data_IF_338629888517
#
_entry.id   IF_338629888517
#
_cell.length_a   1.000
_cell.length_b   1.000
_cell.length_c   1.000
_cell.angle_alpha   90.00
_cell.angle_beta   90.00
_cell.angle_gamma   90.00
#
_symmetry.space_group_name_H-M   'P 1'
#
loop_
_entity.id
_entity.type
_entity.pdbx_description
1 polymer ?
#
# COMPACT_ATOMS: atom_id res chain seq x y z
N UNK A 1 14.64 24.52 12.83
CA UNK A 1 14.23 22.93 12.79
C UNK A 1 15.39 22.65 11.99
N UNK A 2 16.60 21.80 11.94
CA UNK A 2 17.16 21.12 10.90
C UNK A 2 16.20 20.20 9.71
N UNK A 3 16.35 20.21 8.59
CA UNK A 3 15.42 19.59 7.60
C UNK A 3 15.23 18.27 7.80
N UNK A 4 14.39 17.21 7.75
CA UNK A 4 14.42 16.18 7.88
C UNK A 4 13.93 15.38 6.35
N UNK A 5 14.86 14.52 6.06
CA UNK A 5 14.71 13.08 4.85
C UNK A 5 13.94 12.02 5.07
N UNK A 6 12.69 11.50 5.78
CA UNK A 6 12.39 10.58 6.26
C UNK A 6 11.96 9.55 5.18
N UNK A 7 12.91 8.04 4.84
CA UNK A 7 12.98 7.64 3.69
C UNK A 7 12.37 6.45 4.80
N UNK A 8 11.60 5.67 3.88
CA UNK A 8 10.74 4.03 3.55
C UNK A 8 11.20 3.49 2.52
N UNK A 9 11.91 2.53 2.29
CA UNK A 9 12.03 1.55 1.17
C UNK A 9 11.43 0.35 1.79
N UNK A 10 10.29 -0.15 0.92
CA UNK A 10 8.89 -0.29 1.22
C UNK A 10 9.31 -2.16 1.24
N UNK A 11 9.50 -3.37 2.12
CA UNK A 11 9.68 -4.49 2.12
C UNK A 11 10.87 -4.43 2.28
N UNK A 12 11.86 -3.82 2.50
CA UNK A 12 13.18 -3.72 2.80
C UNK A 12 13.94 -5.21 3.63
N UNK A 13 13.30 -5.26 4.90
CA UNK A 13 13.44 -6.75 5.63
C UNK A 13 13.09 -7.67 5.41
N UNK A 14 14.26 -8.51 5.57
CA UNK A 14 13.74 -10.20 4.79
C UNK A 14 14.20 -10.93 6.43
N UNK A 15 13.53 -12.07 5.83
CA UNK A 15 14.52 -13.36 6.75
C UNK A 15 16.00 -14.05 6.25
N UNK A 16 16.77 -14.22 7.32
CA UNK A 16 17.97 -14.92 6.73
C UNK A 16 18.04 -16.08 5.73
N UNK A 17 18.49 -16.12 4.73
CA UNK A 17 18.53 -16.75 3.49
C UNK A 17 19.59 -17.92 3.35
N UNK A 18 19.55 -19.26 3.48
CA UNK A 18 20.26 -20.29 3.46
C UNK A 18 21.45 -20.02 2.29
N UNK A 19 20.72 -19.57 1.19
CA UNK A 19 21.43 -19.62 -0.07
C UNK A 19 22.01 -17.95 -0.37
N UNK A 20 22.61 -17.34 0.97
CA UNK A 20 22.78 -16.10 1.21
C UNK A 20 23.60 -16.11 2.43
N UNK A 21 24.25 -17.55 2.65
CA UNK A 21 25.04 -18.07 3.91
C UNK A 21 24.42 -17.77 5.38
N UNK A 22 23.00 -17.30 5.48
CA UNK A 22 22.27 -16.75 6.46
C UNK A 22 22.69 -15.41 6.95
N UNK A 23 22.60 -15.20 6.17
CA UNK A 23 22.37 -13.16 5.91
C UNK A 23 20.96 -13.09 4.67
N UNK A 24 20.81 -11.45 5.12
CA UNK A 24 19.72 -10.95 4.46
C UNK A 24 20.15 -10.37 3.41
N UNK A 25 19.22 -10.41 2.08
CA UNK A 25 19.34 -9.75 1.03
C UNK A 25 19.88 -7.91 1.48
N UNK A 26 19.65 -7.41 2.52
CA UNK A 26 19.94 -6.18 2.44
C UNK A 26 21.65 -6.56 3.00
N UNK A 27 21.59 -7.59 3.85
CA UNK A 27 22.81 -7.33 4.66
C UNK A 27 24.04 -7.76 3.42
N UNK A 28 23.68 -8.41 2.54
CA UNK A 28 24.65 -8.89 1.33
C UNK A 28 24.49 -7.82 0.34
N UNK A 29 23.62 -6.99 0.23
CA UNK A 29 23.83 -5.28 -0.86
C UNK A 29 25.33 -4.67 -0.64
N UNK A 30 25.50 -4.38 -1.68
CA UNK A 30 26.63 -3.27 -1.61
C UNK A 30 25.76 -1.76 -1.27
N UNK A 31 25.78 -1.32 -0.47
CA UNK A 31 24.94 0.14 0.14
C UNK A 31 26.19 0.74 0.45
N UNK A 32 27.09 1.50 0.06
CA UNK A 32 27.95 2.15 0.92
C UNK A 32 27.52 3.38 1.32
N UNK A 33 26.67 4.14 0.43
CA UNK A 33 25.71 5.50 1.11
C UNK A 33 25.18 5.47 2.57
N UNK A 34 24.23 3.78 2.54
CA UNK A 34 23.52 3.93 3.96
C UNK A 34 24.52 2.97 4.54
N UNK A 35 25.39 2.30 4.76
CA UNK A 35 26.39 2.34 5.26
C UNK A 35 27.36 2.99 6.17
N UNK A 36 27.19 4.46 5.24
CA UNK A 36 28.37 5.62 5.94
C UNK A 36 27.10 6.31 6.66
N UNK A 37 26.00 6.27 6.29
CA UNK A 37 24.97 7.17 6.86
C UNK A 37 24.71 6.30 8.44
N UNK A 38 25.04 4.98 8.02
CA UNK A 38 24.43 4.08 10.12
C UNK A 38 26.01 4.66 10.28
N UNK A 39 27.14 3.89 10.12
CA UNK A 39 28.50 4.78 10.34
C UNK A 39 28.62 6.01 11.56
N UNK A 40 27.65 7.14 10.94
CA UNK A 40 27.88 8.65 11.08
C UNK A 40 26.75 8.70 12.41
N UNK A 41 25.32 7.68 11.85
CA UNK A 41 24.34 7.86 13.26
C UNK A 41 24.23 7.17 13.92
N UNK A 42 23.19 7.09 14.51
CA UNK A 42 22.71 6.05 15.29
C UNK A 42 21.72 5.26 14.15
N UNK A 43 21.39 3.84 15.10
CA UNK A 43 21.07 2.75 14.81
C UNK A 43 19.71 1.81 15.89
N UNK A 44 19.01 1.33 14.96
CA UNK A 44 17.90 0.31 15.82
C UNK A 44 17.04 0.08 15.14
N UNK A 45 16.32 -1.05 15.71
CA UNK A 45 15.33 -1.98 14.85
C UNK A 45 13.66 -1.48 15.33
N UNK A 46 13.06 -1.84 14.40
CA UNK A 46 11.13 -1.23 14.75
C UNK A 46 10.41 -2.46 14.49
N UNK A 47 9.81 -2.56 15.39
CA UNK A 47 8.06 -3.39 15.24
C UNK A 47 7.24 -2.60 15.01
N UNK A 48 6.94 -2.69 13.18
CA UNK A 48 6.24 -1.77 12.70
C UNK A 48 4.38 -1.19 13.93
N UNK A 49 4.06 -2.32 13.41
CA UNK A 49 2.58 -2.25 13.97
C UNK A 49 2.63 -3.04 15.26
N UNK A 50 2.88 -4.60 15.37
CA UNK A 50 3.12 -4.82 16.67
C UNK A 50 3.56 -6.34 16.43
N UNK A 51 3.91 -7.03 17.57
CA UNK A 51 4.23 -8.27 17.44
C UNK A 51 3.08 -9.44 16.85
N UNK A 52 3.86 -10.41 16.16
CA UNK A 52 3.15 -11.28 15.27
C UNK A 52 1.81 -10.60 14.46
N UNK A 53 2.51 -9.66 14.22
CA UNK A 53 1.40 -8.86 12.78
C UNK A 53 2.07 -8.51 11.99
N UNK A 54 1.56 -9.33 10.85
CA UNK A 54 2.91 -9.32 9.33
C UNK A 54 1.86 -7.67 8.22
N UNK A 55 2.28 -6.69 8.80
CA UNK A 55 1.43 -5.62 8.48
C UNK A 55 1.20 -5.28 6.61
N UNK A 56 0.14 -4.89 6.35
CA UNK A 56 -0.03 -4.71 4.87
C UNK A 56 0.27 -2.98 5.10
N UNK A 57 0.92 -2.60 3.74
CA UNK A 57 1.35 -1.13 3.80
C UNK A 57 0.32 0.01 4.43
N UNK A 58 -1.01 -0.30 4.37
CA UNK A 58 -1.59 1.00 4.82
C UNK A 58 -1.31 1.07 6.75
N UNK A 59 -1.92 -0.39 7.33
CA UNK A 59 -1.26 -0.62 8.32
C UNK A 59 0.02 0.67 9.18
N UNK A 60 0.85 -0.36 8.01
CA UNK A 60 2.42 -0.45 8.60
C UNK A 60 2.65 1.40 8.60
N UNK A 61 2.05 2.13 7.33
CA UNK A 61 2.03 3.31 6.90
C UNK A 61 2.09 4.48 8.28
N UNK A 62 0.68 4.77 8.69
CA UNK A 62 0.10 4.85 9.92
C UNK A 62 0.87 4.70 10.85
N UNK A 63 1.17 3.77 11.26
CA UNK A 63 2.36 3.31 12.54
C UNK A 63 3.61 4.60 11.96
N UNK A 64 4.40 3.97 10.88
CA UNK A 64 5.79 4.76 11.25
C UNK A 64 5.33 6.18 11.05
N UNK A 65 4.24 6.86 10.71
CA UNK A 65 3.97 8.53 10.61
C UNK A 65 4.04 8.37 11.81
N UNK A 66 3.75 7.78 13.10
CA UNK A 66 3.50 8.24 14.11
C UNK A 66 1.92 8.38 14.54
N UNK A 67 1.24 7.41 14.04
CA UNK A 67 -0.21 7.02 14.47
C UNK A 67 -0.55 6.21 14.18
N UNK A 68 -1.40 5.58 15.68
CA UNK A 68 -1.94 4.23 15.84
C UNK A 68 -3.29 3.74 14.99
N UNK A 69 -2.58 3.07 13.91
CA UNK A 69 -3.05 2.15 13.08
C UNK A 69 -4.60 1.66 13.52
N UNK A 70 -4.63 0.93 14.67
CA UNK A 70 -5.94 0.41 15.30
C UNK A 70 -6.51 1.64 15.94
N UNK A 71 -6.42 2.37 16.16
CA UNK A 71 -7.33 3.90 16.71
C UNK A 71 -7.92 4.71 15.13
N UNK A 72 -6.93 4.21 14.26
CA UNK A 72 -7.42 5.46 12.50
C UNK A 72 -7.38 4.74 11.49
N UNK A 73 -7.44 3.67 11.43
CA UNK A 73 -7.35 2.51 10.44
C UNK A 73 -9.21 2.53 10.22
N UNK A 74 -9.78 2.90 8.70
CA UNK A 74 -11.01 2.41 8.55
C UNK A 74 -11.48 1.85 7.25
N UNK A 75 -10.56 0.68 7.00
CA UNK A 75 -10.30 0.31 6.23
C UNK A 75 -9.70 0.53 4.54
N UNK A 76 -8.61 0.10 3.72
CA UNK A 76 -8.14 0.45 2.74
C UNK A 76 -8.46 1.44 1.83
N UNK A 77 -9.96 0.96 1.71
CA UNK A 77 -10.95 1.61 0.52
C UNK A 77 -10.93 2.57 0.51
N UNK A 78 -11.20 3.91 1.48
CA UNK A 78 -11.50 4.62 1.81
C UNK A 78 -10.00 5.61 1.88
N UNK A 79 -8.73 4.23 2.08
CA UNK A 79 -7.55 5.73 2.04
C UNK A 79 -6.93 5.96 0.27
N UNK A 80 -7.27 4.44 -0.59
CA UNK A 80 -7.04 4.41 -1.98
C UNK A 80 -7.84 5.47 -2.32
N UNK A 81 -9.20 5.97 -2.12
CA UNK A 81 -10.31 6.29 -2.60
C UNK A 81 -9.44 8.19 -2.81
N UNK A 82 -9.29 8.61 -1.11
CA UNK A 82 -8.81 9.64 -0.88
C UNK A 82 -7.32 9.85 -1.93
N UNK A 83 -6.27 8.98 -2.35
CA UNK A 83 -5.44 9.23 -2.97
C UNK A 83 -5.26 9.65 -4.41
N UNK A 84 -6.64 8.55 -5.06
CA UNK A 84 -7.32 8.48 -6.32
C UNK A 84 -7.83 9.58 -6.25
N UNK A 85 -8.08 10.43 -5.58
CA UNK A 85 -9.00 11.76 -5.67
C UNK A 85 -10.42 11.85 -5.34
N UNK A 86 -10.95 10.41 -5.17
CA UNK A 86 -12.47 10.18 -5.31
C UNK A 86 -12.61 10.90 -3.81
N UNK A 87 -14.33 11.04 -3.44
CA UNK A 87 -14.33 11.57 -2.36
C UNK A 87 -15.48 10.37 -1.80
N UNK A 88 -15.14 10.59 -0.53
CA UNK A 88 -15.93 9.40 0.29
C UNK A 88 -16.38 10.13 1.57
N UNK A 89 -17.57 10.23 1.86
CA UNK A 89 -18.69 10.65 3.00
C UNK A 89 -18.77 9.68 3.95
N UNK A 90 -19.08 10.02 4.88
CA UNK A 90 -19.42 9.02 5.98
C UNK A 90 -20.97 8.65 5.87
N UNK A 91 -20.93 6.89 5.66
CA UNK A 91 -22.25 6.27 5.15
C UNK A 91 -21.88 6.12 3.50
N UNK A 92 -21.29 6.83 3.10
CA UNK A 92 -20.66 5.57 1.88
C UNK A 92 -19.45 4.43 1.83
N UNK A 93 -19.77 3.51 1.10
CA UNK A 93 -19.00 2.26 1.12
C UNK A 93 -17.97 2.56 -0.19
N UNK A 94 -16.83 2.45 0.54
CA UNK A 94 -15.33 2.24 -0.70
C UNK A 94 -14.72 1.27 -0.74
N UNK A 95 -14.55 0.77 -1.48
CA UNK A 95 -13.54 -0.74 -1.92
C UNK A 95 -12.24 -0.49 -2.61
N UNK A 96 -11.30 -1.14 -1.98
CA UNK A 96 -10.04 -1.24 -2.94
C UNK A 96 -10.62 -2.49 -3.77
N UNK A 97 -9.93 -2.20 -5.41
CA UNK A 97 -10.83 -3.66 -6.26
C UNK A 97 -9.84 -4.03 -7.25
N UNK A 98 -9.65 -5.26 -7.54
CA UNK A 98 -8.97 -5.64 -8.68
C UNK A 98 -10.24 -6.09 -9.71
N UNK A 99 -9.28 -5.65 -11.19
CA UNK A 99 -9.51 -6.96 -12.27
C UNK A 99 -9.61 -7.67 -12.46
N UNK A 100 -10.55 -8.76 -12.45
CA UNK A 100 -10.11 -10.26 -12.77
C UNK A 100 -10.98 -10.80 -13.98
N UNK A 101 -10.01 -12.31 -13.82
CA UNK A 101 -10.64 -13.14 -15.33
C UNK A 101 -11.32 -14.33 -14.76
N UNK A 102 -12.74 -14.07 -14.99
CA UNK A 102 -13.70 -15.12 -14.71
C UNK A 102 -14.85 -15.73 -15.25
N UNK A 103 -14.85 -17.41 -15.60
CA UNK A 103 -15.90 -18.15 -16.34
C UNK A 103 -17.07 -18.11 -15.21
N UNK A 104 -18.17 -17.61 -16.48
CA UNK A 104 -19.54 -18.25 -15.81
C UNK A 104 -19.93 -19.81 -15.66
N UNK A 105 -20.09 -20.22 -14.51
CA UNK A 105 -20.61 -21.70 -14.50
C UNK A 105 -21.88 -21.68 -14.10
N UNK A 106 -22.14 -22.75 -14.88
CA UNK A 106 -23.65 -23.01 -14.26
C UNK A 106 -23.73 -24.24 -13.46
N UNK A 107 -24.74 -23.53 -11.81
CA UNK A 107 -24.84 -24.29 -11.11
C UNK A 107 -26.08 -25.35 -10.82
N UNK A 108 -25.41 -26.11 -11.33
CA UNK A 108 -26.31 -27.57 -11.05
C UNK A 108 -27.10 -28.08 -9.94
N UNK A 109 -28.10 -27.14 -9.38
CA UNK A 109 -28.53 -27.39 -8.23
C UNK A 109 -30.06 -26.10 -7.70
N UNK A 110 -31.20 -26.69 -8.61
CA UNK A 110 -32.11 -25.17 -8.40
C UNK A 110 -32.36 -24.83 -6.93
N UNK A 111 -31.74 -23.69 -6.66
CA UNK A 111 -32.53 -23.02 -5.23
C UNK A 111 -33.57 -22.04 -6.09
N UNK A 112 -34.92 -22.05 -5.56
CA UNK A 112 -35.91 -21.27 -5.87
C UNK A 112 -36.34 -19.71 -6.06
N UNK A 113 -35.10 -19.27 -5.98
CA UNK A 113 -35.18 -18.00 -6.02
C UNK A 113 -33.88 -17.86 -7.08
N UNK A 114 -34.20 -17.60 -8.04
CA UNK A 114 -33.59 -17.21 -9.66
C UNK A 114 -32.76 -16.32 -9.58
N UNK A 115 -31.40 -16.89 -10.01
CA UNK A 115 -30.03 -15.79 -10.04
C UNK A 115 -29.00 -16.26 -9.00
N UNK A 116 -28.57 -17.75 -8.99
CA UNK A 116 -27.42 -17.89 -8.51
C UNK A 116 -26.09 -18.59 -9.68
N UNK A 117 -25.79 -17.41 -10.69
CA UNK A 117 -24.36 -18.26 -11.37
C UNK A 117 -23.79 -17.93 -10.64
N UNK A 118 -22.51 -18.64 -10.05
CA UNK A 118 -21.50 -19.08 -10.30
C UNK A 118 -20.50 -18.09 -10.86
N UNK A 119 -19.30 -17.65 -10.54
CA UNK A 119 -18.46 -17.20 -11.50
C UNK A 119 -17.03 -18.01 -10.94
N UNK A 120 -16.58 -18.88 -11.66
CA UNK A 120 -15.30 -19.06 -11.15
C UNK A 120 -14.20 -18.42 -11.48
N UNK A 121 -12.80 -18.19 -10.94
CA UNK A 121 -12.04 -17.25 -10.57
C UNK A 121 -10.95 -17.67 -11.97
N UNK A 122 -10.68 -17.04 -12.96
CA UNK A 122 -9.41 -18.02 -13.44
C UNK A 122 -7.98 -17.71 -13.30
N UNK A 123 -7.99 -16.12 -12.98
CA UNK A 123 -6.99 -15.36 -12.64
C UNK A 123 -7.30 -13.91 -11.79
N UNK A 124 -6.97 -13.95 -10.26
CA UNK A 124 -7.27 -12.47 -9.75
C UNK A 124 -6.78 -11.11 -10.19
N UNK A 125 -5.61 -11.55 -11.35
CA UNK A 125 -5.21 -10.57 -11.20
C UNK A 125 -4.68 -10.06 -13.18
N UNK A 126 -5.70 -11.05 -13.75
CA UNK A 126 -5.67 -10.57 -15.46
C UNK A 126 -4.07 -10.50 -16.10
N UNK A 127 -3.72 -12.19 -15.45
CA UNK A 127 -2.19 -12.34 -15.42
C UNK A 127 -1.59 -11.44 -15.34
N UNK A 128 -1.78 -10.49 -14.58
CA UNK A 128 -0.53 -9.29 -14.51
C UNK A 128 -0.65 -8.26 -15.70
N UNK A 129 -0.95 -8.15 -16.90
CA UNK A 129 -0.47 -8.19 -18.04
C UNK A 129 -1.77 -6.76 -18.60
N UNK A 130 -2.52 -6.40 -17.68
CA UNK A 130 -3.52 -5.49 -18.05
C UNK A 130 -3.03 -4.59 -17.82
N UNK A 131 -2.80 -3.22 -18.67
CA UNK A 131 -2.13 -1.89 -18.89
C UNK A 131 -3.30 -1.42 -18.22
N UNK A 132 -2.53 -0.09 -17.84
CA UNK A 132 -3.13 1.13 -17.20
C UNK A 132 -4.23 1.77 -17.79
N UNK A 133 -3.52 1.78 -19.37
CA UNK A 133 -4.86 2.40 -19.65
C UNK A 133 -6.03 1.37 -20.31
N UNK A 134 -5.58 0.37 -21.22
CA UNK A 134 -6.86 -0.76 -20.88
C UNK A 134 -7.92 -0.66 -19.91
N UNK A 135 -7.11 -0.80 -18.30
CA UNK A 135 -7.76 -0.90 -17.55
C UNK A 135 -9.22 0.73 -17.13
N UNK A 136 -8.18 1.70 -17.18
CA UNK A 136 -8.83 2.96 -17.29
C UNK A 136 -10.16 3.14 -18.63
N UNK A 137 -9.87 2.29 -19.46
CA UNK A 137 -10.85 2.43 -20.55
C UNK A 137 -12.01 1.67 -20.28
N UNK A 138 -12.00 0.84 -19.83
CA UNK A 138 -12.76 -0.21 -19.10
C UNK A 138 -13.11 0.31 -17.90
N UNK A 139 -12.66 0.84 -16.72
CA UNK A 139 -13.72 1.14 -16.20
C UNK A 139 -14.55 2.50 -16.19
N UNK A 140 -13.88 3.28 -17.45
CA UNK A 140 -14.91 4.73 -18.09
C UNK A 140 -16.01 3.61 -19.04
N UNK A 141 -15.90 2.33 -19.39
CA UNK A 141 -17.53 1.47 -20.03
C UNK A 141 -17.98 1.35 -18.85
N UNK A 142 -17.40 1.11 -17.43
CA UNK A 142 -18.62 0.72 -16.44
C UNK A 142 -18.95 1.55 -15.91
N UNK A 143 -18.31 2.92 -16.04
CA UNK A 143 -18.83 4.13 -15.28
C UNK A 143 -20.50 4.77 -16.12
N UNK A 144 -19.67 4.69 -17.44
CA UNK A 144 -21.07 4.89 -18.21
C UNK A 144 -22.01 4.51 -18.49
N UNK A 145 -22.13 2.62 -17.71
CA UNK A 145 -23.46 1.65 -19.15
C UNK A 145 -23.96 1.38 -17.50
N UNK A 146 -23.28 1.24 -16.31
CA UNK A 146 -24.27 0.47 -15.35
C UNK A 146 -24.72 2.16 -14.97
N UNK A 147 -26.12 1.38 -14.09
CA UNK A 147 -26.61 2.51 -13.54
C UNK A 147 -27.65 1.53 -12.06
N UNK A 148 -27.17 2.15 -11.02
CA UNK A 148 -28.02 0.99 -9.82
C UNK A 148 -29.74 2.01 -9.73
N UNK A 149 -30.44 0.95 -9.41
CA UNK A 149 -31.18 1.72 -8.89
C UNK A 149 -31.53 2.52 -6.90
N UNK A 150 -32.13 4.02 -6.89
CA UNK A 150 -31.74 4.48 -5.78
C UNK A 150 -30.14 4.34 -5.31
N UNK A 151 -29.31 4.54 -5.88
CA UNK A 151 -27.78 4.48 -5.48
C UNK A 151 -27.40 5.21 -7.24
N UNK A 152 -25.83 5.43 -6.21
CA UNK A 152 -24.87 5.85 -7.38
C UNK A 152 -23.16 5.40 -6.86
N UNK A 153 -22.51 5.53 -7.97
CA UNK A 153 -20.73 5.10 -7.68
C UNK A 153 -20.16 5.81 -8.33
N UNK A 154 -18.88 5.76 -8.22
CA UNK A 154 -17.45 6.18 -8.51
C UNK A 154 -16.53 4.72 -8.78
N UNK A 155 -16.59 4.61 -10.20
CA UNK A 155 -15.32 3.59 -9.97
C UNK A 155 -14.14 3.88 -10.60
N UNK A 156 -12.82 3.96 -10.51
CA UNK A 156 -11.64 4.93 -11.05
C UNK A 156 -11.08 3.41 -10.82
N UNK A 157 -10.08 3.11 -12.53
CA UNK A 157 -8.92 2.53 -12.34
C UNK A 157 -7.78 2.95 -11.74
N UNK A 158 -6.66 2.35 -11.44
CA UNK A 158 -5.57 3.15 -10.52
C UNK A 158 -4.28 2.73 -11.71
N UNK A 159 -3.50 1.54 -11.21
CA UNK A 159 -2.43 1.24 -11.83
C UNK A 159 -2.53 -0.23 -12.12
N UNK A 160 -2.35 -0.32 -13.12
CA UNK A 160 -2.50 -2.32 -13.99
C UNK A 160 -4.09 -2.84 -13.59
N UNK A 161 -3.98 -3.34 -13.00
CA UNK A 161 -5.61 -4.33 -12.63
C UNK A 161 -6.24 -3.71 -11.12
N UNK A 162 -5.87 -3.08 -10.77
CA UNK A 162 -6.17 -2.20 -9.40
C UNK A 162 -6.93 -1.26 -9.81
N UNK A 163 -7.82 -0.96 -8.80
CA UNK A 163 -9.06 0.01 -9.03
C UNK A 163 -9.68 0.49 -7.77
N UNK A 164 -10.66 1.31 -7.45
CA UNK A 164 -11.42 1.83 -6.58
C UNK A 164 -12.77 1.59 -6.70
N UNK A 165 -13.70 1.35 -5.84
CA UNK A 165 -15.47 1.64 -6.02
C UNK A 165 -16.05 2.37 -5.23
N UNK A 166 -16.32 3.28 -5.38
CA UNK A 166 -17.36 4.10 -3.91
C UNK A 166 -18.67 3.60 -3.88
N UNK A 167 -19.45 3.41 -3.43
CA UNK A 167 -21.08 2.90 -3.75
C UNK A 167 -21.91 4.13 -2.71
N UNK A 168 -22.42 4.71 -3.10
CA UNK A 168 -23.63 5.59 -2.23
C UNK A 168 -24.80 5.81 -2.77
N UNK A 169 -25.63 5.43 -1.56
CA UNK A 169 -27.36 4.77 -1.29
C UNK A 169 -27.89 5.80 -0.99
N UNK A 170 -28.93 6.15 -1.65
CA UNK A 170 -30.13 7.38 -1.65
C UNK A 170 -30.94 7.06 -0.55
N UNK A 171 -30.84 5.38 -0.05
CA UNK A 171 -32.30 4.82 1.17
C UNK A 171 -31.28 4.88 2.25
N UNK A 172 -30.16 5.71 2.79
CA UNK A 172 -29.52 5.59 4.13
C UNK A 172 -27.74 5.04 4.00
N UNK A 173 -27.45 5.56 5.20
CA UNK A 173 -25.64 4.98 5.04
C UNK A 173 -25.53 3.12 4.68
N UNK A 174 -24.67 2.80 3.69
CA UNK A 174 -23.58 1.90 3.75
C UNK A 174 -23.03 1.47 4.80
N UNK A 175 -22.58 0.21 4.83
CA UNK A 175 -21.84 -0.12 6.22
C UNK A 175 -20.80 -1.25 5.75
N UNK A 176 -19.26 -0.99 6.36
CA UNK A 176 -18.50 -1.67 5.39
C UNK A 176 -18.45 -3.41 6.15
N UNK A 177 -19.65 -3.09 7.45
CA UNK A 177 -19.84 -4.64 7.73
C UNK A 177 -20.35 -5.59 6.88
N UNK A 178 -19.35 -5.98 5.59
CA UNK A 178 -19.47 -6.81 4.70
C UNK A 178 -18.74 -8.04 4.03
N UNK A 179 -18.69 -9.09 3.74
CA UNK A 179 -17.99 -9.89 3.29
C UNK A 179 -17.20 -9.23 1.91
N UNK A 180 -15.77 -9.83 1.71
CA UNK A 180 -15.19 -9.47 0.43
C UNK A 180 -15.92 -10.41 -0.70
N UNK A 181 -15.81 -10.02 -1.68
CA UNK A 181 -16.17 -11.08 -3.09
C UNK A 181 -15.00 -11.44 -3.27
N UNK A 182 -13.46 -11.05 -3.14
CA UNK A 182 -12.29 -11.61 -3.32
C UNK A 182 -11.72 -12.54 -2.42
N UNK A 183 -12.45 -13.90 -2.37
CA UNK A 183 -11.63 -15.35 -1.67
C UNK A 183 -10.41 -15.43 -0.76
N UNK A 184 -9.48 -14.55 -1.35
CA UNK A 184 -7.99 -14.70 -1.05
C UNK A 184 -7.84 -13.96 -0.06
N UNK A 185 -8.63 -13.05 0.89
CA UNK A 185 -8.89 -11.93 1.65
C UNK A 185 -10.09 -12.05 2.44
N UNK A 186 -9.91 -12.62 3.88
CA UNK A 186 -10.83 -12.37 4.93
C UNK A 186 -10.62 -10.97 5.77
N UNK A 187 -10.91 -10.57 6.91
CA UNK A 187 -10.85 -9.56 7.68
C UNK A 187 -10.64 -9.92 9.11
N UNK A 188 -10.23 -9.23 9.95
CA UNK A 188 -10.02 -8.89 11.39
C UNK A 188 -10.45 -7.55 11.63
N UNK A 189 -11.41 -7.56 11.91
CA UNK A 189 -12.13 -6.02 12.36
C UNK A 189 -12.10 -5.27 10.86
N UNK A 190 -11.76 -4.32 11.24
CA UNK A 190 -11.20 -3.71 9.57
C UNK A 190 -10.58 -3.43 8.80
N UNK A 191 -9.54 -4.50 9.49
CA UNK A 191 -8.01 -4.75 8.93
C UNK A 191 -8.42 -5.99 7.79
N UNK A 192 -7.88 -5.87 6.33
CA UNK A 192 -7.75 -7.05 5.50
C UNK A 192 -6.47 -7.56 5.78
N UNK A 193 -6.96 -9.19 5.12
CA UNK A 193 -6.51 -10.05 5.98
C UNK A 193 -5.94 -11.30 4.48
N UNK A 194 -4.97 -11.79 4.39
CA UNK A 194 -4.57 -12.51 3.22
C UNK A 194 -5.03 -14.10 3.83
N UNK A 195 -5.76 -14.90 2.85
CA UNK A 195 -6.13 -15.97 3.79
C UNK A 195 -4.52 -17.38 2.91
N UNK A 196 -4.57 -18.32 3.89
CA UNK A 196 -3.44 -19.14 3.25
C UNK A 196 -4.01 -20.09 2.06
N UNK A 197 -5.40 -20.33 2.50
CA UNK A 197 -5.85 -21.42 1.46
C UNK A 197 -8.10 -20.97 1.15
N UNK A 198 -7.76 -20.52 -0.17
CA UNK A 198 -9.72 -19.85 -0.47
C UNK A 198 -9.68 -21.06 -2.03
N UNK A 199 -11.48 -21.22 -2.22
CA UNK A 199 -11.56 -21.48 -3.22
C UNK A 199 -11.72 -20.20 -4.38
N UNK A 200 -11.37 -20.92 -5.72
CA UNK A 200 -11.80 -19.57 -6.80
C UNK A 200 -12.80 -19.83 -7.04
N UNK A 201 -13.10 -19.42 -6.18
CA UNK A 201 -15.01 -18.62 -6.72
C UNK A 201 -15.41 -17.86 -6.30
N UNK A 202 -15.63 -16.61 -6.95
CA UNK A 202 -15.82 -15.30 -6.16
C UNK A 202 -16.67 -15.52 -4.73
N UNK A 203 -16.66 -14.68 -4.30
CA UNK A 203 -17.74 -15.02 -2.98
C UNK A 203 -19.07 -13.94 -2.84
N UNK A 204 -20.19 -14.81 -2.77
CA UNK A 204 -20.98 -13.57 -2.71
C UNK A 204 -21.18 -12.79 -1.93
N UNK A 205 -21.08 -11.07 -1.99
CA UNK A 205 -21.00 -10.23 -0.85
C UNK A 205 -22.39 -10.41 0.23
N UNK A 206 -21.91 -10.61 1.76
CA UNK A 206 -22.89 -10.96 2.47
C UNK A 206 -22.49 -10.23 3.80
N UNK A 207 -23.54 -9.39 4.85
CA UNK A 207 -22.99 -8.67 6.30
C UNK A 207 -22.37 -9.79 6.78
N UNK A 208 -21.10 -9.65 7.37
CA UNK A 208 -20.45 -10.40 8.12
C UNK A 208 -20.97 -11.08 9.33
N UNK A 209 -20.78 -12.18 10.31
CA UNK A 209 -21.02 -13.01 10.92
C UNK A 209 -21.66 -12.18 12.58
N UNK A 210 -22.57 -11.76 12.90
CA UNK A 210 -23.13 -11.29 14.05
C UNK A 210 -23.73 -9.51 13.31
N UNK A 211 -23.58 -9.49 12.14
CA UNK A 211 -24.23 -7.91 11.73
C UNK A 211 -25.41 -8.41 10.30
N UNK A 212 -26.21 -10.06 10.34
CA UNK A 212 -27.40 -10.22 9.55
C UNK A 212 -28.29 -9.20 9.59
N UNK A 213 -28.58 -9.02 11.26
CA UNK A 213 -29.37 -7.71 11.19
C UNK A 213 -29.21 -6.51 11.18
N UNK A 214 -28.43 -5.94 10.67
CA UNK A 214 -27.75 -4.44 10.21
C UNK A 214 -28.55 -4.12 9.17
N UNK A 215 -29.18 -3.05 8.96
CA UNK A 215 -29.99 -3.07 7.50
C UNK A 215 -28.81 -2.12 6.75
N UNK A 216 -27.94 -1.33 7.00
CA UNK A 216 -26.71 -0.67 6.57
C UNK A 216 -25.73 -1.67 5.87
N UNK A 217 -26.09 -2.52 6.50
CA UNK A 217 -24.86 -4.51 6.09
C UNK A 217 -25.35 -4.97 4.50
N UNK A 218 -26.84 -4.99 5.68
CA UNK A 218 -27.90 -5.85 4.32
C UNK A 218 -28.18 -4.72 2.97
N UNK A 219 -28.14 -4.10 3.01
CA UNK A 219 -27.99 -2.80 1.30
C UNK A 219 -26.89 -2.73 1.52
N UNK A 220 -26.02 -2.65 2.12
CA UNK A 220 -24.63 -2.54 1.41
C UNK A 220 -24.24 -3.70 0.44
N UNK A 221 -24.46 -5.35 1.49
CA UNK A 221 -24.48 -6.62 0.29
C UNK A 221 -25.34 -6.46 -0.82
N UNK A 222 -26.12 -5.99 -0.66
CA UNK A 222 -27.09 -6.05 -2.04
C UNK A 222 -26.84 -5.14 -2.99
N UNK A 223 -26.70 -4.14 -2.79
CA UNK A 223 -25.76 -3.04 -3.90
C UNK A 223 -24.70 -3.12 -4.07
N UNK A 224 -23.54 -4.10 -3.61
CA UNK A 224 -22.10 -4.60 -4.05
C UNK A 224 -22.82 -5.66 -5.06
N UNK A 225 -23.72 -6.81 -4.75
CA UNK A 225 -23.65 -7.71 -5.10
C UNK A 225 -24.28 -7.26 -6.84
N UNK A 226 -25.40 -6.09 -6.80
CA UNK A 226 -25.96 -5.76 -7.90
C UNK A 226 -24.97 -5.03 -9.14
N UNK A 227 -23.99 -4.10 -8.18
CA UNK A 227 -22.94 -3.95 -9.19
C UNK A 227 -22.04 -4.51 -9.94
N UNK A 228 -21.95 -5.78 -8.95
CA UNK A 228 -20.80 -6.85 -9.55
C UNK A 228 -21.69 -7.24 -10.74
N UNK A 229 -22.21 -7.69 -10.41
CA UNK A 229 -23.23 -8.27 -11.60
C UNK A 229 -23.70 -7.64 -12.86
N UNK A 230 -23.85 -6.30 -12.65
CA UNK A 230 -24.21 -5.10 -13.40
C UNK A 230 -22.65 -4.76 -14.55
N UNK A 231 -21.40 -4.47 -14.31
CA UNK A 231 -20.60 -4.65 -14.38
C UNK A 231 -19.59 -5.67 -14.71
N UNK A 232 -20.11 -6.94 -14.66
CA UNK A 232 -19.81 -8.25 -15.49
C UNK A 232 -20.44 -8.54 -16.81
N UNK A 233 -21.42 -8.11 -16.85
CA UNK A 233 -22.30 -7.90 -17.92
C UNK A 233 -21.77 -6.85 -19.23
N UNK A 234 -21.17 -5.74 -18.60
CA UNK A 234 -20.83 -4.87 -19.77
C UNK A 234 -19.46 -4.94 -19.78
N UNK A 235 -18.38 -5.29 -19.03
CA UNK A 235 -16.87 -5.94 -19.13
C UNK A 235 -16.74 -7.42 -19.69
N UNK A 236 -17.80 -7.95 -20.12
CA UNK A 236 -17.74 -9.53 -20.50
C UNK A 236 -17.78 -8.89 -21.92
N UNK A 237 -18.71 -8.35 -22.23
CA UNK A 237 -19.21 -7.52 -23.81
C UNK A 237 -18.46 -6.43 -24.21
N UNK A 238 -17.62 -6.13 -23.37
CA UNK A 238 -16.47 -5.24 -24.14
C UNK A 238 -15.70 -5.46 -25.19
N UNK A 239 -15.25 -4.54 -25.84
CA UNK A 239 -14.45 -4.86 -27.09
C UNK A 239 -13.21 -5.26 -27.04
N UNK A 240 -12.59 -3.95 -26.19
CA UNK A 240 -11.23 -4.18 -25.38
C UNK A 240 -10.88 -5.60 -24.93
N UNK A 241 -11.95 -6.48 -24.30
CA UNK A 241 -11.66 -7.98 -23.56
C UNK A 241 -12.25 -9.08 -25.08
N UNK A 242 -13.19 -8.43 -25.66
CA UNK A 242 -12.49 -9.09 -26.95
C UNK A 242 -11.32 -9.68 -27.71
N UNK A 243 -10.74 -8.10 -27.91
CA UNK A 243 -9.40 -8.02 -28.32
C UNK A 243 -8.32 -8.49 -27.85
N UNK A 244 -8.35 -8.42 -26.14
CA UNK A 244 -7.27 -9.31 -25.89
C UNK A 244 -7.88 -10.76 -25.59
N UNK A 245 -9.05 -11.39 -25.70
CA UNK A 245 -8.93 -12.97 -25.88
C UNK A 245 -8.24 -13.33 -27.09
N UNK A 246 -9.02 -12.32 -28.23
CA UNK A 246 -7.87 -12.81 -29.91
C UNK A 246 -6.89 -12.58 -29.84
N UNK A 247 -6.26 -11.90 -28.82
CA UNK A 247 -4.48 -11.71 -28.90
C UNK A 247 -4.14 -12.77 -27.96
N UNK A 248 -4.86 -13.89 -27.69
CA UNK A 248 -4.46 -14.60 -26.55
C UNK A 248 -4.12 -14.39 -24.90
N UNK A 249 -4.54 -13.34 -24.60
CA UNK A 249 -4.40 -12.73 -23.46
C UNK A 249 -5.83 -12.77 -22.51
N UNK A 250 -5.26 -12.71 -20.93
CA UNK A 250 -7.04 -12.70 -20.07
C UNK A 250 -7.78 -11.66 -20.23
N UNK A 251 -9.14 -12.07 -20.06
CA UNK A 251 -9.90 -10.50 -20.17
C UNK A 251 -10.14 -10.01 -18.68
N UNK A 252 -10.15 -8.64 -18.21
CA UNK A 252 -10.49 -8.12 -17.24
C UNK A 252 -12.26 -8.10 -17.33
N UNK A 253 -12.95 -9.18 -17.09
CA UNK A 253 -14.58 -9.20 -17.07
C UNK A 253 -15.02 -9.29 -16.00
N UNK A 254 -14.48 -8.71 -14.97
CA UNK A 254 -14.74 -9.14 -13.71
C UNK A 254 -13.85 -8.44 -12.76
N UNK A 255 -14.61 -8.02 -11.92
CA UNK A 255 -14.49 -7.27 -10.36
C UNK A 255 -14.57 -7.70 -9.21
N UNK A 256 -12.76 -7.92 -8.36
CA UNK A 256 -13.52 -8.28 -7.12
C UNK A 256 -13.11 -7.23 -6.33
N UNK A 257 -13.99 -7.13 -5.09
CA UNK A 257 -13.99 -6.22 -4.13
C UNK A 257 -13.32 -6.82 -2.67
N UNK A 258 -12.37 -5.71 -2.11
CA UNK A 258 -11.77 -6.01 -0.61
C UNK A 258 -11.62 -4.79 -0.06
N UNK A 259 -11.46 -5.25 1.59
CA UNK A 259 -10.83 -3.97 2.70
C UNK A 259 -11.79 -2.60 2.34
N UNK A 260 -12.99 -2.75 2.10
CA UNK A 260 -14.09 -2.14 2.39
C UNK A 260 -14.29 -1.41 3.65
N UNK A 261 -14.43 -0.20 3.16
CA UNK A 261 -14.62 1.06 4.72
C UNK A 261 -15.47 2.07 4.33
N UNK A 262 -16.61 2.73 5.61
CA UNK A 262 -17.80 3.40 5.19
C UNK A 262 -17.47 4.83 5.54
N UNK A 263 -15.81 5.19 5.85
CA UNK A 263 -16.19 6.12 6.12
C UNK A 263 -14.53 6.68 6.04
N UNK A 264 -14.66 8.13 6.24
CA UNK A 264 -12.67 8.47 5.94
C UNK A 264 -12.15 8.91 7.83
N UNK A 265 -10.98 7.86 7.47
CA UNK A 265 -10.30 8.35 9.03
C UNK A 265 -10.14 9.72 9.36
N UNK A 266 -10.42 10.21 10.47
CA UNK A 266 -10.45 11.95 11.15
C UNK A 266 -9.13 12.35 11.86
N UNK A 267 -8.54 12.41 10.80
CA UNK A 267 -6.76 12.77 11.50
C UNK A 267 -6.51 14.03 11.97
N UNK A 268 -5.78 14.26 13.12
CA UNK A 268 -5.20 15.32 13.70
C UNK A 268 -3.94 15.75 12.27
N UNK A 269 -4.01 16.70 11.60
CA UNK A 269 -2.77 17.12 10.78
C UNK A 269 -1.64 16.77 11.61
N UNK A 270 -0.76 16.08 10.60
CA UNK A 270 0.65 16.09 10.63
C UNK A 270 1.78 17.08 11.66
N UNK A 271 1.32 18.46 10.82
CA UNK A 271 1.61 19.74 11.47
C UNK A 271 1.07 19.89 12.99
N UNK A 272 0.15 19.90 13.07
CA UNK A 272 -0.65 20.30 14.49
C UNK A 272 -0.18 19.17 15.83
N UNK A 273 -0.07 17.76 15.05
CA UNK A 273 0.39 16.83 16.11
C UNK A 273 2.10 16.89 16.24
N UNK A 274 2.72 17.30 15.08
CA UNK A 274 4.47 16.87 15.39
C UNK A 274 4.95 18.52 15.13
N UNK A 275 4.41 19.57 14.70
CA UNK A 275 5.27 20.56 14.36
C UNK A 275 5.18 21.12 13.03
N UNK A 276 6.35 20.29 12.43
CA UNK A 276 6.95 20.09 11.43
C UNK A 276 5.79 20.11 9.99
N UNK A 277 6.07 21.01 8.72
CA UNK A 277 5.06 20.67 7.57
C UNK A 277 6.27 20.00 6.82
N UNK A 278 5.29 18.69 6.33
CA UNK A 278 5.48 17.69 5.51
C UNK A 278 5.35 18.09 4.12
N UNK A 279 6.04 17.63 3.42
CA UNK A 279 5.73 17.18 1.77
C UNK A 279 5.74 15.57 1.52
N UNK A 280 5.43 15.23 0.71
CA UNK A 280 5.60 13.33 0.55
C UNK A 280 5.74 13.15 -0.75
N UNK A 281 6.71 12.14 -1.43
CA UNK A 281 7.17 11.31 -2.34
C UNK A 281 6.36 9.97 -2.60
N UNK A 282 5.41 9.65 -2.77
CA UNK A 282 5.24 7.94 -2.67
C UNK A 282 4.58 8.04 -3.96
N UNK A 283 4.79 6.31 -4.92
CA UNK A 283 4.16 5.78 -5.72
C UNK A 283 2.52 5.62 -6.16
N UNK A 284 2.35 4.84 -4.79
CA UNK A 284 0.77 4.02 -4.51
C UNK A 284 -0.04 5.23 -3.89
N UNK A 285 -1.66 4.76 -4.54
CA UNK A 285 -2.53 5.69 -3.88
C UNK A 285 -3.24 5.57 -2.12
N UNK A 286 -3.24 4.85 -1.52
CA UNK A 286 -2.38 4.49 -0.48
C UNK A 286 -1.91 5.00 0.37
N UNK A 287 -0.78 5.15 -0.04
CA UNK A 287 0.62 5.91 0.82
C UNK A 287 -0.34 7.71 0.78
N UNK A 288 -0.34 7.81 -0.73
CA UNK A 288 -1.13 8.83 -1.10
C UNK A 288 -2.28 9.59 -0.46
N UNK A 289 -2.95 8.74 -0.28
CA UNK A 289 -4.17 8.71 0.70
C UNK A 289 -4.31 9.20 2.53
N UNK A 290 -2.76 8.52 2.69
CA UNK A 290 -2.51 8.80 4.21
C UNK A 290 -2.05 10.17 4.25
N UNK A 291 -1.10 10.39 3.76
CA UNK A 291 -0.31 11.71 3.34
C UNK A 291 -1.63 13.05 3.24
N UNK A 292 -2.53 13.01 2.70
CA UNK A 292 -3.38 13.77 2.17
C UNK A 292 -4.52 13.78 3.12
N UNK A 293 -4.69 13.05 3.92
CA UNK A 293 -5.24 12.92 5.08
C UNK A 293 -4.39 13.25 6.62
N UNK A 294 -2.90 13.52 6.55
CA UNK A 294 -2.56 13.82 7.55
C UNK A 294 -1.76 15.40 7.20
N UNK A 295 -2.78 15.81 6.39
CA UNK A 295 -1.85 16.92 6.23
C UNK A 295 -1.02 17.44 5.63
N UNK A 296 -0.46 16.63 4.39
CA UNK A 296 1.24 16.56 3.79
C UNK A 296 0.84 17.26 2.11
N UNK A 297 1.91 17.88 2.29
CA UNK A 297 1.84 18.80 0.75
C UNK A 297 2.20 17.51 -0.21
N UNK A 298 1.35 17.52 -1.39
CA UNK A 298 2.07 16.16 -2.26
C UNK A 298 2.79 17.13 -3.22
N UNK A 299 4.54 16.78 -3.66
CA UNK A 299 5.34 16.73 -4.11
C UNK A 299 5.38 15.50 -5.49
N UNK A 300 4.74 15.93 -6.52
CA UNK A 300 4.95 15.55 -8.09
C UNK A 300 6.22 14.71 -8.42
N UNK A 301 5.73 13.62 -8.30
CA UNK A 301 7.07 13.24 -8.59
C UNK A 301 6.93 11.85 -9.68
N UNK A 302 7.68 12.02 -11.34
CA UNK A 302 7.20 10.62 -12.08
C UNK A 302 7.86 9.57 -11.64
N UNK A 303 6.67 8.66 -11.86
CA UNK A 303 6.33 7.27 -11.13
C UNK A 303 6.64 6.11 -12.46
N UNK A 304 6.53 6.27 -13.81
CA UNK A 304 6.81 5.78 -14.95
C UNK A 304 8.06 5.47 -15.77
N UNK A 305 9.09 5.97 -14.91
CA UNK A 305 10.34 5.79 -15.77
C UNK A 305 11.18 4.98 -15.25
N UNK A 306 12.32 4.38 -15.90
CA UNK A 306 13.35 2.99 -15.52
C UNK A 306 13.59 3.31 -14.28
N UNK A 307 13.66 2.30 -13.20
CA UNK A 307 14.13 2.10 -11.75
C UNK A 307 14.87 3.63 -12.01
N UNK A 308 16.19 3.54 -12.38
CA UNK A 308 17.42 4.22 -11.91
C UNK A 308 17.22 5.26 -12.08
N UNK A 309 16.31 5.43 -13.06
CA UNK A 309 16.41 7.03 -14.27
C UNK A 309 15.53 7.84 -12.70
N UNK A 310 14.02 7.08 -12.26
CA UNK A 310 13.11 7.31 -11.29
C UNK A 310 14.07 8.25 -10.20
N UNK A 311 15.19 6.73 -9.85
CA UNK A 311 15.59 7.51 -8.22
C UNK A 311 16.55 8.21 -8.33
N UNK A 312 17.73 8.56 -9.60
CA UNK A 312 18.21 9.86 -9.61
C UNK A 312 17.00 11.15 -9.91
N UNK A 313 16.07 11.26 -10.46
CA UNK A 313 14.64 12.40 -10.78
C UNK A 313 14.22 12.67 -9.33
N UNK A 314 14.20 11.32 -8.66
CA UNK A 314 13.52 11.88 -7.03
C UNK A 314 14.84 12.27 -5.79
N UNK A 315 15.87 11.88 -6.37
CA UNK A 315 16.97 12.95 -5.17
C UNK A 315 16.81 14.13 -5.63
N UNK A 316 16.91 14.40 -7.06
CA UNK A 316 16.94 15.57 -7.50
C UNK A 316 15.82 16.87 -6.86
N UNK A 317 14.30 16.24 -6.98
CA UNK A 317 13.36 16.39 -6.89
C UNK A 317 13.47 17.06 -4.95
N UNK A 318 13.71 15.54 -4.30
CA UNK A 318 13.78 15.83 -2.97
C UNK A 318 14.43 16.92 -2.59
N UNK A 319 15.81 17.19 -3.17
CA UNK A 319 16.60 18.47 -2.68
C UNK A 319 15.80 19.76 -3.05
N UNK A 320 15.31 19.94 -4.06
CA UNK A 320 14.10 21.47 -4.48
C UNK A 320 13.33 20.87 -3.88
N UNK A 321 12.02 19.92 -3.19
CA UNK A 321 11.33 20.08 -2.66
C UNK A 321 11.37 20.86 -1.15
N UNK A 322 12.91 20.28 -0.40
CA UNK A 322 12.64 20.76 0.82
C UNK A 322 12.64 21.78 1.44
N UNK A 323 13.17 22.53 -0.04
CA UNK A 323 13.05 24.13 0.63
C UNK A 323 11.96 24.86 0.73
N UNK A 324 10.72 24.26 0.15
CA UNK A 324 9.48 24.20 0.74
C UNK A 324 8.91 23.76 1.66
N UNK A 325 9.46 22.69 2.56
CA UNK A 325 8.82 21.87 3.58
C UNK A 325 10.34 22.11 4.52
N UNK A 326 9.35 21.24 5.50
CA UNK A 326 10.47 21.39 7.32
C UNK A 326 10.75 19.73 6.78
N UNK A 327 9.84 19.00 6.20
CA UNK A 327 10.61 17.26 6.01
C UNK A 327 9.31 17.00 4.50
N UNK A 328 10.78 15.43 4.40
CA UNK A 328 9.95 15.18 3.31
C UNK A 328 10.03 13.46 4.21
N UNK A 329 8.41 13.14 3.43
CA UNK A 329 8.01 11.66 3.35
C UNK A 329 8.74 10.73 1.85
N UNK A 330 9.56 9.85 1.64
CA UNK A 330 9.57 9.77 0.69
C UNK A 330 9.89 7.98 0.85
N UNK A 331 8.61 7.61 -0.30
CA UNK A 331 7.97 6.33 -0.32
C UNK A 331 8.60 5.39 -1.39
N UNK A 332 9.52 4.42 -1.45
CA UNK A 332 10.40 4.16 -2.29
C UNK A 332 10.20 2.60 -2.43
N UNK A 333 9.44 2.00 -3.53
CA UNK A 333 8.63 0.78 -4.12
C UNK A 333 9.36 -0.50 -4.23
N UNK A 334 10.97 -0.04 -4.24
CA UNK A 334 12.07 -0.82 -4.86
C UNK A 334 12.18 -2.91 -4.41
N UNK A 335 12.26 -2.76 -3.35
CA UNK A 335 12.16 -4.29 -2.50
C UNK A 335 11.57 -5.16 -2.52
N UNK A 336 10.39 -4.58 -2.38
CA UNK A 336 8.87 -5.47 -2.02
C UNK A 336 8.88 -6.18 -3.15
N UNK A 337 8.53 -6.11 -4.64
CA UNK A 337 8.12 -6.92 -5.51
C UNK A 337 8.94 -7.86 -5.83
N UNK A 338 10.25 -8.20 -5.99
CA UNK A 338 10.74 -9.34 -6.21
C UNK A 338 10.82 -10.11 -4.87
N UNK A 339 10.38 -9.47 -3.41
CA UNK A 339 10.42 -10.23 -2.35
C UNK A 339 9.39 -11.53 -2.54
N UNK A 340 8.21 -10.65 -3.04
CA UNK A 340 6.92 -11.25 -3.33
C UNK A 340 7.37 -12.59 -4.23
N UNK A 341 8.27 -12.21 -5.37
CA UNK A 341 8.37 -13.43 -6.40
C UNK A 341 9.40 -14.17 -5.47
N UNK A 342 9.81 -14.51 -4.90
CA UNK A 342 10.76 -14.88 -3.98
C UNK A 342 12.17 -14.77 -4.88
N UNK A 343 12.06 -13.61 -5.40
CA UNK A 343 13.54 -13.17 -6.41
C UNK A 343 14.89 -12.70 -4.87
N UNK A 344 15.51 -13.26 -4.57
CA UNK A 344 16.09 -12.75 -3.73
C UNK A 344 17.59 -11.91 -4.22
N UNK A 345 17.99 -12.13 -5.33
CA UNK A 345 18.77 -11.17 -6.00
C UNK A 345 18.41 -10.41 -7.01
N UNK A 346 17.35 -10.05 -7.50
CA UNK A 346 16.72 -8.46 -8.05
C UNK A 346 16.00 -8.27 -6.82
N UNK A 347 15.79 -8.53 -5.53
CA UNK A 347 16.12 -7.35 -4.29
C UNK A 347 16.87 -6.80 -4.21
N UNK A 348 18.39 -7.88 -4.16
CA UNK A 348 19.55 -7.10 -3.69
C UNK A 348 19.94 -6.10 -4.76
N UNK A 349 19.74 -6.27 -5.95
CA UNK A 349 19.64 -5.23 -7.13
C UNK A 349 18.93 -4.60 -6.82
N UNK A 350 18.06 -4.15 -6.48
CA UNK A 350 16.75 -3.27 -6.34
C UNK A 350 17.35 -2.54 -4.87
N UNK A 351 17.63 -3.40 -4.24
CA UNK A 351 18.69 -1.78 -3.10
C UNK A 351 20.12 -1.24 -3.56
N UNK A 352 20.90 -1.85 -4.03
CA UNK A 352 21.94 -1.62 -4.43
C UNK A 352 21.56 -0.41 -5.56
N UNK A 353 20.89 -0.46 -6.69
CA UNK A 353 20.40 0.66 -7.23
C UNK A 353 19.82 1.69 -6.42
N UNK A 354 19.11 1.40 -5.04
CA UNK A 354 18.04 2.63 -4.33
C UNK A 354 19.73 3.40 -3.59
N UNK A 355 20.57 2.80 -3.23
CA UNK A 355 21.94 3.26 -2.62
C UNK A 355 22.46 4.05 -3.76
N UNK A 356 22.80 3.56 -5.15
CA UNK A 356 23.53 4.22 -6.06
C UNK A 356 22.89 5.40 -6.82
N UNK A 357 21.77 5.14 -6.77
CA UNK A 357 20.82 6.10 -7.77
C UNK A 357 20.03 7.42 -7.08
N UNK A 358 19.55 6.93 -5.96
CA UNK A 358 18.44 7.62 -4.79
C UNK A 358 19.79 8.41 -3.92
N UNK A 359 20.39 7.31 -3.13
CA UNK A 359 21.24 8.20 -1.73
C UNK A 359 22.77 8.69 -2.19
N UNK A 360 22.98 8.07 -3.17
CA UNK A 360 24.24 8.58 -3.90
C UNK A 360 24.29 10.12 -4.23
N UNK A 361 23.37 10.47 -4.95
CA UNK A 361 23.13 12.14 -5.68
C UNK A 361 22.60 13.12 -4.52
N UNK A 362 21.27 12.26 -3.54
CA UNK A 362 20.67 13.02 -2.38
C UNK A 362 22.47 13.67 -1.80
N UNK A 363 23.07 12.86 -1.48
CA UNK A 363 24.05 12.93 -0.15
C UNK A 363 25.03 13.80 -0.80
N UNK A 364 25.80 13.61 -1.75
CA UNK A 364 26.44 14.42 -2.61
C UNK A 364 26.15 15.63 -2.26
N UNK A 365 25.06 16.51 -2.42
CA UNK A 365 24.56 17.72 -2.37
C UNK A 365 23.86 18.17 -0.98
N UNK A 366 23.38 17.50 0.13
CA UNK A 366 22.79 17.33 1.35
C UNK A 366 24.27 17.84 2.27
N UNK A 367 23.73 18.77 2.97
CA UNK A 367 24.48 19.02 3.67
C UNK A 367 24.05 18.92 5.57
N UNK A 368 24.59 17.20 5.73
CA UNK A 368 23.95 16.63 6.84
C UNK A 368 24.57 17.55 8.48
N UNK A 369 24.99 18.41 8.46
CA UNK A 369 24.97 19.18 9.31
C UNK A 369 23.49 19.97 9.59
N UNK A 370 23.15 20.62 8.75
CA UNK A 370 21.35 21.05 8.53
C UNK A 370 20.47 20.62 8.39
N UNK A 371 20.36 19.14 8.13
CA UNK A 371 19.60 18.24 7.75
C UNK A 371 20.10 17.14 8.41
N UNK A 372 18.77 16.06 8.70
CA UNK A 372 18.21 14.55 9.27
C UNK A 372 17.73 14.31 8.23
N UNK A 373 18.89 12.46 8.27
CA UNK A 373 18.23 11.39 7.00
C UNK A 373 17.72 10.41 8.31
N UNK A 374 16.61 9.64 8.43
CA UNK A 374 16.03 8.47 8.64
C UNK A 374 15.78 7.87 7.44
N UNK A 375 16.39 6.56 7.84
CA UNK A 375 15.97 5.19 6.62
C UNK A 375 15.42 4.02 7.30
N UNK A 376 13.72 3.71 7.02
CA UNK A 376 13.88 2.46 7.60
C UNK A 376 12.33 1.40 6.50
N UNK A 377 12.17 0.87 6.83
CA UNK A 377 10.79 0.09 5.76
C UNK A 377 9.81 -0.24 6.83
N UNK A 378 8.69 -0.13 6.11
CA UNK A 378 7.17 -0.08 6.55
C UNK A 378 6.90 -1.35 7.17
N UNK A 379 7.66 -2.62 6.32
CA UNK A 379 7.47 -4.18 6.59
C UNK A 379 8.76 -4.92 6.26
N UNK A 380 8.63 -5.96 6.88
CA UNK A 380 9.72 -7.05 6.14
C UNK A 380 8.70 -8.08 5.34
N UNK A 381 9.26 -7.71 4.30
CA UNK A 381 8.82 -8.88 2.87
C UNK A 381 9.83 -10.58 2.81
N UNK A 382 9.44 -11.22 2.95
CA UNK A 382 10.54 -12.39 3.30
C UNK A 382 10.38 -12.83 1.72
N UNK A 383 11.71 -13.34 0.84
CA UNK A 383 12.00 -13.69 -0.18
C UNK A 383 11.45 -15.56 -0.06
N UNK A 384 11.83 -16.22 0.81
CA UNK A 384 11.41 -17.07 1.24
C UNK A 384 10.02 -17.63 1.35
N UNK A 385 9.31 -16.95 2.10
CA UNK A 385 7.90 -16.84 2.19
C UNK A 385 6.95 -16.23 1.17
N UNK A 386 7.84 -15.04 0.08
CA UNK A 386 6.73 -14.92 -0.74
C UNK A 386 5.78 -13.82 -0.30
N UNK A 387 5.83 -13.02 0.95
CA UNK A 387 4.73 -12.60 1.57
C UNK A 387 5.12 -12.03 2.59
N UNK A 388 4.65 -10.57 2.95
CA UNK A 388 4.72 -9.70 4.60
C UNK A 388 5.41 -10.94 5.80
N UNK A 389 5.97 -10.35 6.75
CA UNK A 389 5.78 -11.04 8.01
C UNK A 389 6.41 -9.91 9.22
N UNK A 390 5.97 -10.32 9.96
CA UNK A 390 6.11 -9.59 11.43
C UNK A 390 7.91 -9.34 12.18
N UNK A 391 8.51 -9.74 11.41
CA UNK A 391 10.00 -9.59 11.31
C UNK A 391 10.56 -7.69 11.52
N UNK A 392 11.35 -7.49 12.67
CA UNK A 392 11.47 -6.25 12.62
C UNK A 392 11.94 -5.50 11.98
N UNK A 393 11.82 -4.51 11.03
CA UNK A 393 12.64 -3.83 9.97
C UNK A 393 14.05 -2.81 10.71
N UNK A 394 15.27 -2.62 10.17
CA UNK A 394 16.35 -2.15 10.63
C UNK A 394 15.77 0.08 10.46
N UNK A 395 16.46 0.70 11.70
CA UNK A 395 16.07 2.00 11.69
C UNK A 395 17.40 2.52 11.12
N UNK A 396 17.96 3.65 10.21
CA UNK A 396 19.24 4.56 10.88
C UNK A 396 18.56 5.91 11.48
N UNK A 397 19.20 6.89 11.77
CA UNK A 397 18.98 8.22 11.83
C UNK A 397 20.46 8.33 11.81
N UNK A 398 20.68 9.38 11.03
CA UNK A 398 22.29 10.29 10.43
C UNK A 398 21.90 11.67 10.08
N UNK A 399 22.92 12.72 10.88
CA UNK A 399 22.98 14.20 10.43
C UNK A 399 23.10 15.22 11.33
N UNK A 400 22.46 16.11 11.75
CA UNK A 400 22.75 17.32 12.33
C UNK A 400 22.15 16.90 13.90
N UNK A 401 22.95 17.13 14.61
CA UNK A 401 22.60 16.78 15.84
C UNK A 401 22.68 15.26 16.52
N UNK A 402 23.20 14.68 15.73
CA UNK A 402 23.41 13.31 15.87
C UNK A 402 24.53 12.41 16.42
N UNK A 403 24.48 11.85 17.02
CA UNK A 403 26.31 11.16 17.31
C UNK A 403 26.28 9.87 16.74
N UNK A 404 27.15 8.96 16.13
CA UNK A 404 27.30 8.04 16.16
C UNK A 404 27.48 7.02 17.01
N UNK A 405 27.14 5.87 16.98
CA UNK A 405 26.63 4.85 18.04
C UNK A 405 27.95 3.53 17.68
N UNK A 406 28.36 3.74 16.76
CA UNK A 406 29.63 3.09 16.29
C UNK A 406 29.23 1.41 15.48
N UNK A 407 28.28 1.89 14.59
CA UNK A 407 27.30 0.81 14.07
C UNK A 407 27.84 1.27 12.67
N UNK A 408 28.78 0.15 12.00
CA UNK A 408 29.58 0.57 10.94
C UNK A 408 28.66 0.32 9.27
N UNK A 409 27.37 -0.48 9.39
CA UNK A 409 26.93 -0.92 8.63
C UNK A 409 25.10 -0.98 8.15
N UNK A 410 24.33 -0.68 7.65
CA UNK A 410 23.09 -0.58 7.68
C UNK A 410 22.57 -2.08 7.30
N UNK A 411 21.53 -2.84 8.07
CA UNK A 411 21.19 -3.92 7.87
C UNK A 411 20.52 -4.80 9.32
N UNK A 412 20.12 -5.80 9.73
CA UNK A 412 19.10 -6.23 10.42
C UNK A 412 20.04 -6.50 11.49
N UNK A 413 20.88 -7.20 11.31
CA UNK A 413 21.74 -7.64 12.53
C UNK A 413 22.58 -6.52 12.96
N UNK A 414 22.97 -5.72 12.36
CA UNK A 414 24.11 -4.81 12.74
C UNK A 414 23.21 -3.48 13.18
N UNK A 415 22.14 -3.73 12.89
CA UNK A 415 21.66 -2.39 13.70
C UNK A 415 20.75 -2.48 14.96
N UNK A 416 20.46 -3.99 15.38
CA UNK A 416 20.04 -4.43 16.53
C UNK A 416 21.41 -4.50 17.82
N UNK A 417 22.19 -3.90 17.66
CA UNK A 417 23.10 -3.29 18.06
C UNK A 417 23.65 -1.72 18.28
N UNK A 418 22.41 -1.07 17.98
CA UNK A 418 22.27 0.96 17.75
C UNK A 418 22.05 1.13 18.99
N UNK A 419 22.23 2.28 19.37
CA UNK A 419 21.84 3.42 20.65
C UNK A 419 20.24 3.20 20.38
N UNK A 420 19.31 3.45 19.22
CA UNK A 420 18.25 3.78 19.12
C UNK A 420 17.40 2.33 20.09
N UNK A 421 17.69 1.42 19.61
CA UNK A 421 17.27 0.27 20.45
C UNK A 421 16.22 -0.24 19.92
N UNK A 422 15.29 -1.16 20.55
CA UNK A 422 13.85 -1.35 20.20
C UNK A 422 12.87 -0.39 20.07
N UNK A 423 12.44 0.20 18.60
CA UNK A 423 11.22 0.97 18.84
C UNK A 423 10.28 0.09 18.29
N UNK A 424 8.53 0.71 18.81
CA UNK A 424 7.69 0.49 17.85
C UNK A 424 7.01 1.90 16.93
N UNK A 425 6.53 0.99 16.07
CA UNK A 425 6.37 2.36 14.60
C UNK A 425 5.76 3.65 15.08
N UNK A 426 4.68 3.93 16.09
CA UNK A 426 4.63 5.33 16.19
C UNK A 426 5.47 5.91 17.33
N UNK A 427 6.62 5.49 17.67
CA UNK A 427 7.44 5.89 18.25
C UNK A 427 8.86 6.75 17.40
N UNK A 428 8.84 6.32 16.17
CA UNK A 428 9.98 7.04 14.93
C UNK A 428 9.37 8.83 15.18
N UNK A 429 8.33 8.81 14.62
CA UNK A 429 8.04 10.40 14.36
C UNK A 429 8.44 11.17 15.78
N UNK A 430 8.39 10.71 17.17
CA UNK A 430 8.94 11.79 18.14
C UNK A 430 9.78 11.87 17.85
N UNK A 431 10.72 11.06 18.01
CA UNK A 431 12.42 10.89 18.12
C UNK A 431 12.65 11.66 17.03
N UNK A 432 12.47 11.30 16.23
CA UNK A 432 12.88 11.88 14.37
C UNK A 432 12.67 13.41 14.71
N UNK A 433 11.39 14.15 15.43
CA UNK A 433 10.92 15.53 15.42
C UNK A 433 12.01 15.97 16.35
N UNK A 434 11.98 15.26 17.66
CA UNK A 434 12.83 15.55 18.80
C UNK A 434 14.12 16.23 18.19
N UNK A 435 14.78 15.21 17.71
CA UNK A 435 16.25 15.31 17.02
C UNK A 435 16.71 16.27 15.68
N UNK A 436 15.45 16.31 15.31
CA UNK A 436 15.59 17.61 14.51
C UNK A 436 15.53 19.17 15.18
N UNK A 437 14.74 19.20 16.13
CA UNK A 437 14.79 20.44 16.99
C UNK A 437 16.00 20.77 18.05
N UNK A 438 17.10 19.94 18.07
CA UNK A 438 18.05 20.12 18.57
C UNK A 438 17.84 19.90 19.96
#
# INVERSE_FOLDING_TARGET
MNKIFYVILDGLGDDPLDALDGRTPLEVARTPHLDRLAAQGRNGYVTTVGEGIAPESDIAVFAILGYDPHEHHTGRGPLESVGAGVEVNDGDLAYRVNFATVEREARSGGSQNGDQDGWAIVDRRVGRDLSSEEAHALAEEVQRKVALDKASFEFKATVGHRGILVLRSDEGPLSAEVENSDPDYGRQGSLGVALETFDNEVVTVTPVTGNEDDPAAERASDLTNEWLRKSFEVLDASEINAKRKGEGKLPGNFILTRDGGDHVPKLVSFKEKFGPEMGCFVEMPVELGIARLMGMGVVEAPTDLRPREQYERWAELALEAIEGYDGLYIHIKGPDVPAHDGDHDAKIHSIEDIDAHFFAPLLDSLDLRRALVAVTADHSTSCARKSHTDGPVPLLISGAGVSADGVDTYGETASRNGALGHLMGPQIMPNLVKLARG
#
